data_IF_355148534205
#
_entry.id   IF_355148534205
#
_cell.length_a   1.000
_cell.length_b   1.000
_cell.length_c   1.000
_cell.angle_alpha   90.00
_cell.angle_beta   90.00
_cell.angle_gamma   90.00
#
_symmetry.space_group_name_H-M   'P 1'
#
loop_
_entity.id
_entity.type
_entity.pdbx_description
1 polymer ?
#
# COMPACT_ATOMS: atom_id res chain seq x y z
N UNK A 1 14.10 1.46 -13.30
CA UNK A 1 13.00 0.57 -13.28
C UNK A 1 11.90 1.59 -12.10
N UNK A 2 10.59 0.61 -12.24
CA UNK A 2 9.65 2.19 -11.03
C UNK A 2 9.82 1.56 -9.75
N UNK A 3 9.85 2.69 -9.41
CA UNK A 3 9.77 2.81 -7.27
C UNK A 3 8.24 2.56 -7.20
N UNK A 4 8.04 1.99 -6.15
CA UNK A 4 6.67 2.35 -5.44
C UNK A 4 6.36 3.56 -4.51
N UNK A 5 5.48 3.88 -4.95
CA UNK A 5 4.52 5.01 -4.41
C UNK A 5 3.75 4.98 -2.91
N UNK A 6 4.79 6.45 -2.00
CA UNK A 6 4.36 6.24 -0.94
C UNK A 6 3.77 7.30 -1.04
N UNK A 7 2.61 7.82 0.23
CA UNK A 7 1.69 8.38 0.58
C UNK A 7 1.98 8.77 2.10
N UNK A 8 2.30 9.74 2.51
CA UNK A 8 2.63 9.90 3.77
C UNK A 8 1.10 10.51 4.39
N UNK A 9 0.53 10.46 5.57
CA UNK A 9 -0.75 11.19 6.66
C UNK A 9 -0.80 11.25 7.71
N UNK A 10 -0.69 12.16 8.06
CA UNK A 10 -0.43 12.83 9.28
C UNK A 10 -0.65 14.38 9.30
N UNK A 11 -1.23 14.25 10.63
CA UNK A 11 -1.65 16.24 11.15
C UNK A 11 -0.88 16.92 11.32
N UNK A 12 0.32 16.12 11.48
CA UNK A 12 1.39 16.98 12.24
C UNK A 12 2.41 16.93 10.92
N UNK A 13 2.65 18.18 10.37
CA UNK A 13 3.57 18.80 9.55
C UNK A 13 5.12 17.60 9.79
N UNK A 14 5.48 18.39 10.91
CA UNK A 14 6.72 18.11 10.70
C UNK A 14 7.20 16.21 11.57
N UNK A 15 5.78 15.89 11.44
CA UNK A 15 6.14 14.13 11.85
C UNK A 15 6.40 13.67 10.36
N UNK A 16 5.58 14.35 9.40
CA UNK A 16 5.54 14.22 7.79
C UNK A 16 7.43 14.12 7.25
N UNK A 17 7.78 15.15 7.84
CA UNK A 17 8.74 15.75 7.13
C UNK A 17 9.96 14.60 7.52
N UNK A 18 9.75 14.68 8.83
CA UNK A 18 10.91 13.58 10.13
C UNK A 18 10.55 12.50 9.29
N UNK A 19 9.78 11.59 9.03
CA UNK A 19 9.45 10.47 8.09
C UNK A 19 10.21 10.60 6.83
N UNK A 20 9.75 11.12 6.08
CA UNK A 20 10.74 11.54 5.06
C UNK A 20 11.97 11.90 5.31
N UNK A 21 12.80 12.65 5.46
CA UNK A 21 14.10 12.39 5.94
C UNK A 21 15.24 11.31 6.43
N UNK A 22 14.19 10.40 7.11
CA UNK A 22 14.46 9.47 8.12
C UNK A 22 15.58 8.50 7.07
N UNK A 23 14.11 8.15 5.93
CA UNK A 23 15.12 7.12 5.44
C UNK A 23 15.30 7.49 3.84
N UNK A 24 16.38 6.55 3.41
CA UNK A 24 16.66 6.51 2.07
C UNK A 24 15.45 5.96 0.88
N UNK A 25 14.62 6.55 1.12
CA UNK A 25 13.49 5.91 0.14
C UNK A 25 13.91 5.36 -0.99
N UNK A 26 14.14 5.98 -1.93
CA UNK A 26 15.16 5.69 -2.90
C UNK A 26 15.47 3.93 -3.39
N UNK A 27 16.91 4.48 -1.77
CA UNK A 27 17.48 3.39 -1.92
C UNK A 27 16.89 2.01 -1.59
N UNK A 28 15.53 2.05 -1.07
CA UNK A 28 14.82 1.06 -0.55
C UNK A 28 13.68 0.48 -1.59
N UNK A 29 13.70 1.28 -2.58
CA UNK A 29 12.77 0.70 -3.95
C UNK A 29 11.80 1.57 -3.81
N UNK A 30 11.59 2.98 -3.19
CA UNK A 30 10.14 3.45 -3.01
C UNK A 30 10.27 5.33 -2.83
N UNK A 31 9.22 5.60 -3.67
CA UNK A 31 9.37 7.27 -3.50
C UNK A 31 8.27 7.65 -3.12
N UNK A 32 8.41 8.75 -1.94
CA UNK A 32 6.96 9.75 -1.37
C UNK A 32 6.65 10.41 -2.36
N UNK A 33 5.05 10.43 -2.58
CA UNK A 33 4.72 11.34 -3.79
C UNK A 33 4.11 12.01 -3.58
N UNK A 34 3.37 12.04 -2.52
CA UNK A 34 3.01 13.01 -1.65
C UNK A 34 2.63 12.99 -0.22
N UNK A 35 2.10 14.20 0.54
CA UNK A 35 1.57 13.86 1.87
C UNK A 35 0.09 14.78 1.90
N UNK A 36 -0.54 14.36 3.30
CA UNK A 36 -2.01 14.84 3.67
C UNK A 36 -1.92 14.76 5.28
N UNK A 37 -2.69 15.78 5.71
CA UNK A 37 -2.83 16.06 7.17
C UNK A 37 -3.83 15.43 7.24
N UNK A 38 -5.12 14.51 7.12
CA UNK A 38 -6.20 14.45 7.18
C UNK A 38 -6.16 12.78 6.10
N UNK A 39 -7.53 11.88 6.70
CA UNK A 39 -7.96 10.93 6.07
C UNK A 39 -8.72 11.57 4.93
N UNK A 40 -9.54 12.02 5.01
CA UNK A 40 -10.10 13.03 4.08
C UNK A 40 -9.13 13.21 2.60
N UNK A 41 -8.59 14.10 2.70
CA UNK A 41 -7.52 14.41 1.59
C UNK A 41 -6.57 13.35 1.45
N UNK A 42 -6.41 12.69 2.17
CA UNK A 42 -5.57 11.40 1.98
C UNK A 42 -6.29 10.60 0.55
N UNK A 43 -7.64 10.52 1.20
CA UNK A 43 -8.62 9.35 0.37
C UNK A 43 -8.33 10.30 -1.71
N UNK A 44 -8.09 11.53 -1.41
CA UNK A 44 -8.67 12.64 -3.01
C UNK A 44 -7.31 12.01 -3.26
N UNK A 45 -6.23 12.20 -2.49
CA UNK A 45 -4.80 11.82 -3.05
C UNK A 45 -4.65 10.61 -3.54
N UNK A 46 -4.58 9.86 -2.99
CA UNK A 46 -4.78 8.15 -3.53
C UNK A 46 -5.80 7.86 -4.51
N UNK A 47 -7.00 8.35 -4.50
CA UNK A 47 -7.61 8.58 -5.81
C UNK A 47 -6.68 9.17 -6.99
N UNK A 48 -6.30 10.41 -6.88
CA UNK A 48 -5.75 11.06 -8.37
C UNK A 48 -4.51 10.33 -8.69
N UNK A 49 -3.45 10.28 -7.57
CA UNK A 49 -2.20 9.85 -7.42
C UNK A 49 -1.66 7.78 -7.27
N UNK A 50 -2.78 6.91 -7.18
CA UNK A 50 -2.73 5.47 -6.75
C UNK A 50 -1.39 5.30 -6.43
N UNK A 51 -1.01 5.31 -4.58
CA UNK A 51 -0.19 5.05 -4.07
C UNK A 51 -0.01 3.56 -4.10
N UNK A 52 0.86 2.58 -3.23
CA UNK A 52 1.48 1.71 -3.42
C UNK A 52 1.31 1.17 -2.03
N UNK A 53 1.82 2.43 -1.38
CA UNK A 53 1.69 2.47 0.44
C UNK A 53 1.32 3.40 0.80
N UNK A 54 0.46 3.36 2.15
CA UNK A 54 0.17 4.43 2.63
C UNK A 54 0.61 4.60 4.00
N UNK A 55 1.31 5.05 4.20
CA UNK A 55 2.01 5.37 5.71
C UNK A 55 0.97 6.64 6.61
N UNK A 56 0.31 6.15 7.53
CA UNK A 56 -0.55 6.80 7.92
C UNK A 56 -0.69 6.91 9.94
N UNK A 57 -0.85 8.14 10.48
CA UNK A 57 -1.20 8.31 11.65
C UNK A 57 -2.45 7.88 12.27
N UNK A 58 -2.77 7.29 13.30
CA UNK A 58 -4.29 6.52 13.87
C UNK A 58 -4.82 8.33 14.67
N UNK A 59 -4.45 9.04 14.82
CA UNK A 59 -5.16 10.17 15.31
C UNK A 59 -5.37 11.23 14.60
N UNK A 60 -6.34 11.99 13.59
CA UNK A 60 -6.32 12.42 12.81
C UNK A 60 -7.87 13.24 12.62
N UNK A 61 -7.44 14.63 12.40
CA UNK A 61 -9.16 15.37 12.26
C UNK A 61 -9.94 14.86 11.45
N UNK A 62 -10.90 14.82 11.28
CA UNK A 62 -11.86 14.77 10.60
C UNK A 62 -12.13 12.79 10.23
N UNK A 63 -10.68 12.29 9.62
CA UNK A 63 -11.19 10.90 9.34
C UNK A 63 -9.84 10.15 10.08
N UNK A 64 -9.90 9.41 10.94
CA UNK A 64 -8.73 9.16 11.52
C UNK A 64 -8.23 8.14 10.39
N UNK A 65 -6.48 7.33 10.88
CA UNK A 65 -6.37 6.39 10.51
C UNK A 65 -6.92 4.79 10.26
N UNK A 66 -7.59 4.98 10.85
CA UNK A 66 -8.86 3.67 10.90
C UNK A 66 -9.87 3.39 9.91
N UNK A 67 -10.73 4.85 9.98
CA UNK A 67 -11.07 5.03 8.87
C UNK A 67 -10.73 5.43 8.08
N UNK A 68 -9.80 5.82 7.49
CA UNK A 68 -8.94 5.80 6.43
C UNK A 68 -8.25 4.20 5.53
N UNK A 69 -8.24 3.91 6.91
CA UNK A 69 -7.38 2.43 6.74
C UNK A 69 -8.86 1.23 5.73
N UNK A 70 -9.89 1.75 6.82
CA UNK A 70 -11.32 0.95 6.36
C UNK A 70 -11.71 1.22 4.85
N UNK A 71 -11.75 2.63 4.83
CA UNK A 71 -12.12 3.17 3.41
C UNK A 71 -11.54 2.66 2.39
N UNK A 72 -9.96 2.26 2.07
CA UNK A 72 -8.90 1.88 1.42
C UNK A 72 -8.78 0.48 1.46
N UNK A 73 -9.36 -0.37 2.49
CA UNK A 73 -9.77 -1.94 2.60
C UNK A 73 -10.76 -2.27 1.64
N UNK A 74 -12.30 -1.27 1.49
CA UNK A 74 -12.89 -1.07 1.27
C UNK A 74 -13.21 -0.95 -0.70
N UNK A 75 -12.27 0.18 -0.93
CA UNK A 75 -12.51 0.50 -2.44
C UNK A 75 -10.81 0.33 -2.77
N UNK A 76 -9.89 0.29 -2.69
CA UNK A 76 -8.66 -0.30 -3.12
C UNK A 76 -8.26 -1.34 -2.57
N UNK A 77 -7.73 -2.59 -2.89
CA UNK A 77 -7.62 -4.19 -2.85
C UNK A 77 -6.17 -4.22 -3.11
N UNK A 78 -5.37 -3.13 -3.48
CA UNK A 78 -4.26 -3.41 -3.78
C UNK A 78 -2.83 -2.30 -2.85
N UNK A 79 -3.65 -1.65 -2.46
CA UNK A 79 -2.37 -0.10 -1.46
C UNK A 79 -2.57 -0.86 -0.19
N UNK A 80 -1.30 -1.30 0.07
CA UNK A 80 -0.94 -1.93 1.85
C UNK A 80 -1.34 -0.16 2.49
N UNK A 81 -0.97 -0.76 3.59
CA UNK A 81 -1.10 0.15 4.76
C UNK A 81 -0.20 -0.21 5.78
N UNK A 82 0.66 0.85 6.63
CA UNK A 82 1.48 0.88 7.50
C UNK A 82 0.60 1.57 9.02
N UNK A 83 0.49 1.57 9.95
CA UNK A 83 -0.23 2.58 10.73
C UNK A 83 0.85 3.04 12.09
N UNK A 84 0.94 4.21 12.02
CA UNK A 84 2.12 4.58 13.06
C UNK A 84 0.68 4.74 14.60
N UNK A 85 1.23 4.07 15.46
CA UNK A 85 0.36 4.40 16.65
C UNK A 85 1.01 5.23 18.12
N UNK A 86 0.71 5.59 18.93
CA UNK A 86 1.15 6.05 20.25
C UNK A 86 1.08 5.02 20.97
N UNK A 87 1.31 4.89 22.52
CA UNK A 87 1.12 3.89 23.14
C UNK A 87 0.02 3.85 23.49
N UNK A 88 -1.06 4.86 23.90
CA UNK A 88 -1.85 4.93 24.16
C UNK A 88 -2.81 4.38 23.32
N UNK A 89 -2.88 4.65 22.23
CA UNK A 89 -3.99 4.17 21.06
C UNK A 89 -3.71 2.81 20.42
N UNK A 90 -2.74 1.84 20.81
CA UNK A 90 -1.93 0.75 20.36
C UNK A 90 -3.35 -0.32 21.00
N UNK A 91 -3.96 -0.48 21.86
CA UNK A 91 -5.04 -1.01 22.19
C UNK A 91 -6.35 -0.87 21.19
N UNK A 92 -6.77 0.37 21.05
CA UNK A 92 -7.73 0.73 19.87
C UNK A 92 -7.43 0.71 18.37
N UNK A 93 -6.08 0.05 18.33
CA UNK A 93 -5.76 -0.49 16.72
C UNK A 93 -5.83 -1.64 16.78
N UNK A 94 -5.75 -2.15 17.47
CA UNK A 94 -5.71 -3.38 17.66
C UNK A 94 -7.49 -4.24 17.62
N UNK A 95 -8.33 -3.11 18.31
CA UNK A 95 -9.53 -3.84 17.92
C UNK A 95 -10.10 -3.75 16.02
N UNK A 96 -9.37 -3.44 15.75
CA UNK A 96 -10.17 -3.25 13.94
C UNK A 96 -8.81 -4.43 13.48
N UNK A 97 -9.18 -5.80 14.21
CA UNK A 97 -8.57 -6.62 13.61
C UNK A 97 -9.00 -7.22 11.72
N UNK A 98 -9.63 -6.96 11.71
CA UNK A 98 -10.53 -7.14 10.35
C UNK A 98 -10.41 -6.49 9.50
N UNK A 99 -9.52 -5.39 9.86
CA UNK A 99 -8.50 -4.64 8.56
C UNK A 99 -7.56 -5.40 8.28
N UNK A 100 -7.04 -5.04 6.63
CA UNK A 100 -6.28 -5.62 6.27
C UNK A 100 -5.05 -4.17 6.63
N UNK A 101 -4.04 -4.46 7.29
CA UNK A 101 -2.96 -3.18 7.92
C UNK A 101 -1.70 -4.59 7.81
N UNK A 102 -1.19 -3.71 6.85
CA UNK A 102 0.51 -4.58 6.68
C UNK A 102 0.96 -4.52 8.53
N UNK A 103 1.30 -3.42 9.10
CA UNK A 103 2.15 -3.47 10.29
C UNK A 103 1.46 -2.13 10.82
N UNK A 104 1.55 -2.58 12.35
CA UNK A 104 1.25 -1.48 12.93
C UNK A 104 2.82 -1.27 14.08
N UNK A 105 2.88 0.64 13.96
CA UNK A 105 3.98 0.56 14.48
C UNK A 105 3.67 1.62 15.66
N UNK A 106 5.15 1.23 16.79
CA UNK A 106 4.85 1.95 17.78
C UNK A 106 5.45 3.32 18.01
N UNK A 107 5.02 4.69 17.88
CA UNK A 107 5.60 5.35 17.93
C UNK A 107 6.71 5.89 19.16
N UNK A 108 7.78 6.50 19.67
CA UNK A 108 8.49 7.07 18.07
C UNK A 108 9.02 5.79 17.28
N UNK A 109 8.74 6.93 15.64
CA UNK A 109 9.38 6.12 14.36
C UNK A 109 10.86 5.16 14.49
N UNK A 110 11.19 4.49 14.71
CA UNK A 110 12.26 4.25 14.19
C UNK A 110 12.73 3.32 13.03
N UNK A 111 13.62 4.17 12.15
CA UNK A 111 13.56 4.26 10.90
C UNK A 111 14.43 2.54 10.35
N UNK A 112 15.22 2.39 11.65
CA UNK A 112 15.73 0.69 10.95
C UNK A 112 14.36 -0.08 10.62
N UNK A 113 13.48 -0.60 12.01
CA UNK A 113 12.29 -0.64 11.85
C UNK A 113 11.11 -0.73 10.80
N UNK A 114 11.09 0.65 10.40
CA UNK A 114 10.87 0.94 9.19
C UNK A 114 11.59 0.57 7.52
N UNK A 115 12.41 0.77 7.54
CA UNK A 115 13.27 0.32 7.04
C UNK A 115 13.09 -1.60 6.22
N UNK A 116 13.15 -2.06 7.33
CA UNK A 116 13.21 -3.45 7.63
C UNK A 116 11.53 -4.03 7.17
N UNK A 117 10.45 -3.18 7.58
CA UNK A 117 9.06 -3.41 7.56
C UNK A 117 9.07 -3.25 5.78
N UNK A 118 9.81 -2.10 5.02
CA UNK A 118 9.50 -1.38 3.83
C UNK A 118 10.05 -2.91 2.96
N UNK A 119 11.51 -2.77 3.20
CA UNK A 119 12.43 -4.20 2.65
C UNK A 119 11.35 -5.59 2.40
N UNK A 120 10.34 -6.08 3.57
CA UNK A 120 9.71 -7.08 3.65
C UNK A 120 8.46 -6.74 2.85
N UNK A 121 7.76 -5.28 2.75
CA UNK A 121 6.90 -5.33 1.93
C UNK A 121 7.42 -5.14 0.11
N UNK A 122 8.56 -4.65 0.21
CA UNK A 122 9.05 -4.35 -1.45
C UNK A 122 9.10 -5.75 -1.82
N UNK A 123 9.28 -7.13 -1.27
CA UNK A 123 9.38 -8.03 -1.85
C UNK A 123 7.79 -8.76 -1.92
N UNK A 124 6.85 -8.56 -0.93
CA UNK A 124 5.48 -8.71 -1.42
C UNK A 124 5.19 -7.72 -2.57
N UNK A 125 5.42 -6.69 -2.96
CA UNK A 125 4.56 -5.83 -3.79
C UNK A 125 5.65 -6.28 -5.25
N UNK A 126 6.74 -6.94 -5.15
CA UNK A 126 7.46 -7.57 -6.32
C UNK A 126 6.79 -8.69 -6.79
N UNK A 127 6.47 -9.27 -5.92
CA UNK A 127 5.67 -10.84 -5.84
C UNK A 127 4.41 -10.77 -6.81
N UNK A 128 3.56 -9.39 -6.34
CA UNK A 128 2.61 -9.43 -6.24
C UNK A 128 2.23 -8.57 -8.04
N UNK A 129 3.06 -7.86 -8.06
CA UNK A 129 3.60 -7.32 -9.81
C UNK A 129 4.20 -8.32 -10.75
N UNK A 130 4.44 -9.64 -10.60
CA UNK A 130 5.21 -10.47 -11.60
C UNK A 130 4.02 -11.12 -11.32
N UNK A 131 2.97 -11.22 -10.39
CA UNK A 131 1.65 -12.27 -10.80
C UNK A 131 0.97 -12.06 -11.63
N UNK A 132 0.70 -10.49 -11.32
CA UNK A 132 0.14 -9.33 -12.56
C UNK A 132 0.54 -9.77 -13.99
N UNK A 133 2.15 -9.49 -13.84
CA UNK A 133 2.07 -9.20 -15.06
C UNK A 133 1.99 -11.27 -15.67
N UNK A 134 1.99 -12.28 -15.08
CA UNK A 134 1.97 -13.33 -15.49
C UNK A 134 0.12 -13.79 -16.14
N UNK A 135 -0.16 -13.30 -14.97
CA UNK A 135 -1.64 -13.21 -15.44
C UNK A 135 -2.11 -12.79 -16.46
N UNK A 136 -1.23 -11.30 -17.00
CA UNK A 136 -1.56 -10.55 -18.36
C UNK A 136 -1.04 -11.77 -19.38
N UNK A 137 0.11 -12.24 -19.35
CA UNK A 137 0.78 -12.99 -20.44
C UNK A 137 -0.04 -14.25 -20.54
N UNK A 138 -0.71 -14.85 -19.34
CA UNK A 138 -1.67 -16.22 -19.96
C UNK A 138 -2.44 -15.72 -20.68
N UNK A 139 -3.75 -14.45 -20.07
CA UNK A 139 -4.51 -14.29 -21.10
C UNK A 139 -4.57 -13.48 -22.05
N UNK A 140 -3.07 -13.25 -22.36
CA UNK A 140 -2.64 -12.68 -23.92
C UNK A 140 -2.50 -14.24 -24.81
N UNK A 141 -1.98 -15.20 -24.14
CA UNK A 141 -1.59 -16.16 -24.94
C UNK A 141 -3.12 -17.09 -25.15
N UNK A 142 -3.92 -17.04 -23.94
CA UNK A 142 -4.63 -17.78 -24.02
C UNK A 142 -5.42 -17.30 -25.74
N UNK A 143 -5.75 -15.53 -25.71
CA UNK A 143 -6.53 -15.00 -26.52
C UNK A 143 -5.68 -15.11 -28.11
N UNK A 144 -4.48 -14.85 -28.13
CA UNK A 144 -3.91 -15.47 -29.21
C UNK A 144 -4.08 -17.07 -29.54
N UNK A 145 -4.31 -17.94 -28.95
CA UNK A 145 -4.46 -19.40 -28.85
C UNK A 145 -6.22 -19.53 -29.50
N UNK A 146 -6.68 -19.06 -28.67
CA UNK A 146 -8.30 -19.21 -28.92
C UNK A 146 -8.55 -18.32 -30.17
N UNK A 147 -8.18 -17.07 -30.77
CA UNK A 147 -8.26 -16.92 -32.27
C UNK A 147 -7.71 -17.46 -33.45
N UNK A 148 -6.35 -18.27 -33.43
CA UNK A 148 -5.85 -18.95 -34.32
C UNK A 148 -5.93 -21.04 -34.16
N UNK A 149 -6.70 -21.62 -33.21
CA UNK A 149 -7.10 -22.54 -32.70
C UNK A 149 -8.78 -22.74 -32.93
N UNK A 150 -9.85 -21.93 -33.65
CA UNK A 150 -11.12 -22.14 -33.52
C UNK A 150 -11.53 -23.39 -33.85
N UNK A 151 -10.78 -24.09 -34.54
CA UNK A 151 -11.11 -25.15 -35.59
C UNK A 151 -10.74 -26.62 -34.21
N UNK A 152 -10.01 -26.20 -33.44
CA UNK A 152 -9.49 -27.43 -32.75
C UNK A 152 -10.37 -26.94 -31.04
N UNK A 153 -11.70 -26.42 -30.94
CA UNK A 153 -11.57 -26.93 -29.36
C UNK A 153 -11.95 -27.95 -28.73
N UNK A 154 -12.21 -29.15 -28.89
CA UNK A 154 -12.37 -30.19 -28.36
C UNK A 154 -10.67 -30.78 -27.97
N UNK A 155 -10.05 -30.64 -28.45
CA UNK A 155 -8.25 -30.98 -27.71
C UNK A 155 -8.47 -30.11 -26.60
N UNK A 156 -8.96 -29.06 -26.75
CA UNK A 156 -8.55 -28.40 -25.34
C UNK A 156 -9.39 -28.28 -24.04
N UNK A 157 -10.68 -28.97 -24.16
CA UNK A 157 -11.72 -29.58 -23.33
C UNK A 157 -11.48 -31.04 -22.63
N UNK A 158 -10.35 -31.59 -23.29
CA UNK A 158 -9.57 -32.89 -22.09
C UNK A 158 -8.71 -32.28 -21.84
#
# INVERSE_FOLDING_TARGET
>A
MDKYKVLLVDDEEEAIEAIRLKLEWETLGFEVIGSANNGVKALELVERLQPDVVITDIKMPYMDGLELARALNEDYQNIHIIIFTGFDEFEYAKEAVHLEIEEYMLKPINSQELSECLKRLKKTLDNEREEKLNVKKLEHYFNAVSYTHLTLPTKLEV
#
